data_IF_015340394606
#
_entry.id   IF_015340394606
#
_cell.length_a   1.000
_cell.length_b   1.000
_cell.length_c   1.000
_cell.angle_alpha   90.00
_cell.angle_beta   90.00
_cell.angle_gamma   90.00
#
_symmetry.space_group_name_H-M   'P 1'
#
loop_
_entity.id
_entity.type
_entity.pdbx_description
1 polymer ?
#
# COMPACT_ATOMS: atom_id res chain seq x y z
N UNK A 1 15.53 4.59 -4.96
CA UNK A 1 13.92 4.36 -5.44
C UNK A 1 13.02 4.01 -4.76
N UNK A 2 11.82 4.30 -4.75
CA UNK A 2 10.34 3.97 -4.14
C UNK A 2 9.51 3.55 -5.00
N UNK A 3 8.86 2.87 -4.90
CA UNK A 3 7.80 1.53 -5.80
C UNK A 3 6.44 2.24 -5.93
N UNK A 4 5.56 1.48 -6.67
CA UNK A 4 4.54 1.66 -6.51
C UNK A 4 3.71 1.46 -5.10
N UNK A 5 2.42 2.27 -4.41
CA UNK A 5 1.13 2.14 -3.80
C UNK A 5 0.46 0.80 -4.38
N UNK A 6 -0.68 0.56 -3.71
CA UNK A 6 -1.44 -0.71 -3.56
C UNK A 6 -2.34 0.04 -4.62
N UNK A 7 -2.81 -0.37 -5.97
CA UNK A 7 -3.73 0.35 -6.58
C UNK A 7 -4.89 -0.61 -6.83
N UNK A 8 -5.91 0.34 -6.66
CA UNK A 8 -7.30 0.01 -6.92
C UNK A 8 -8.05 0.55 -8.12
N UNK A 9 -8.93 -0.04 -9.13
CA UNK A 9 -9.83 0.67 -10.23
C UNK A 9 -10.27 1.94 -10.05
N UNK A 10 -10.95 1.92 -9.09
CA UNK A 10 -12.36 3.09 -8.54
C UNK A 10 -12.07 3.22 -6.95
N UNK A 11 -10.67 3.22 -6.88
CA UNK A 11 -10.33 3.32 -5.38
C UNK A 11 -10.86 2.77 -4.67
N UNK A 12 -9.90 3.03 -3.49
CA UNK A 12 -10.13 2.24 -1.85
C UNK A 12 -11.40 2.42 -1.21
N UNK A 13 -11.86 3.41 -1.33
CA UNK A 13 -13.20 3.82 -1.12
C UNK A 13 -14.49 3.63 -1.82
N UNK A 14 -14.46 3.04 -2.95
CA UNK A 14 -14.91 2.60 -3.38
C UNK A 14 -15.17 1.02 -3.52
N UNK A 15 -13.96 0.20 -3.36
CA UNK A 15 -13.88 -0.91 -2.85
C UNK A 15 -14.30 -1.52 -1.67
N UNK A 16 -14.22 -0.73 -0.57
CA UNK A 16 -14.70 -0.61 0.81
C UNK A 16 -16.04 -0.94 0.85
N UNK A 17 -16.84 -0.09 0.51
CA UNK A 17 -18.14 0.64 0.23
C UNK A 17 -18.74 -0.64 -0.18
N UNK A 18 -18.56 -1.43 -1.71
CA UNK A 18 -19.00 -2.57 -2.31
C UNK A 18 -18.69 -3.74 -1.56
N UNK A 19 -17.87 -4.30 -1.21
CA UNK A 19 -17.65 -5.53 -0.71
C UNK A 19 -17.96 -5.70 0.87
N UNK A 20 -17.70 -4.23 1.80
CA UNK A 20 -18.03 -4.21 2.98
C UNK A 20 -19.62 -3.88 3.43
N UNK A 21 -19.01 -2.35 3.57
CA UNK A 21 -20.16 -1.17 3.97
C UNK A 21 -21.67 -1.38 3.44
N UNK A 22 -22.01 -1.48 2.10
CA UNK A 22 -23.01 -1.90 1.61
C UNK A 22 -24.12 -3.36 1.45
N UNK A 23 -22.99 -3.70 2.40
CA UNK A 23 -23.65 -5.51 2.64
C UNK A 23 -23.72 -6.05 4.31
N UNK A 24 -23.27 -4.44 5.39
CA UNK A 24 -23.53 -4.30 6.46
C UNK A 24 -22.26 -5.20 6.79
N UNK A 25 -21.05 -5.24 6.57
CA UNK A 25 -19.99 -6.48 7.01
C UNK A 25 -18.89 -5.19 7.38
N UNK A 26 -18.45 -5.77 8.51
CA UNK A 26 -17.45 -4.73 9.27
C UNK A 26 -15.79 -4.65 8.27
N UNK A 27 -15.28 -3.20 8.19
CA UNK A 27 -14.21 -3.53 7.36
C UNK A 27 -13.16 -3.95 7.77
N UNK A 28 -12.39 -4.80 7.28
CA UNK A 28 -10.96 -5.51 7.73
C UNK A 28 -10.11 -4.50 7.69
N UNK A 29 -8.80 -4.48 8.40
CA UNK A 29 -7.79 -3.96 8.39
C UNK A 29 -6.57 -4.26 7.24
N UNK A 30 -6.92 -5.34 6.51
CA UNK A 30 -6.35 -5.73 5.10
C UNK A 30 -7.84 -6.45 4.73
N UNK A 31 -7.17 -6.17 2.84
CA UNK A 31 -8.48 -6.88 2.17
C UNK A 31 -7.55 -7.56 1.23
N UNK A 32 -8.03 -8.48 0.52
CA UNK A 32 -7.72 -8.67 -0.72
C UNK A 32 -7.31 -7.78 -1.57
N UNK A 33 -6.56 -8.03 -2.04
CA UNK A 33 -6.23 -6.92 -3.72
C UNK A 33 -6.74 -6.95 -4.68
N UNK A 34 -7.62 -5.95 -4.51
CA UNK A 34 -8.71 -5.63 -5.72
C UNK A 34 -7.80 -5.89 -6.95
N UNK A 35 -8.73 -6.68 -7.95
CA UNK A 35 -8.26 -6.96 -9.53
C UNK A 35 -7.98 -5.30 -10.06
N UNK A 36 -6.80 -5.14 -10.73
CA UNK A 36 -6.83 -4.15 -11.53
C UNK A 36 -6.44 -4.34 -12.74
N UNK A 37 -7.45 -3.65 -13.71
CA UNK A 37 -7.34 -4.14 -15.37
C UNK A 37 -6.16 -3.83 -15.88
N UNK A 38 -5.36 -2.82 -15.72
CA UNK A 38 -4.75 -2.48 -16.49
C UNK A 38 -3.36 -2.42 -15.78
N UNK A 39 -2.84 -2.71 -14.09
CA UNK A 39 -1.72 -2.91 -13.80
C UNK A 39 -1.83 -3.84 -12.65
N UNK A 40 -1.87 -5.41 -13.05
CA UNK A 40 -1.68 -6.44 -11.85
C UNK A 40 -0.38 -6.09 -10.64
N UNK A 41 1.00 -6.16 -11.80
CA UNK A 41 1.99 -6.11 -10.75
C UNK A 41 2.96 -5.40 -11.50
N UNK A 42 2.43 -4.06 -12.62
CA UNK A 42 3.08 -3.72 -13.54
C UNK A 42 4.05 -2.37 -12.31
N UNK A 43 5.46 -2.33 -13.51
CA UNK A 43 6.75 -1.41 -12.71
C UNK A 43 7.23 -2.27 -11.57
N UNK A 44 6.73 -2.55 -10.62
CA UNK A 44 7.34 -2.61 -9.04
C UNK A 44 8.13 -4.07 -9.07
N UNK A 45 7.24 -5.12 -9.36
CA UNK A 45 8.30 -5.97 -10.09
C UNK A 45 9.04 -5.91 -10.75
N UNK A 46 9.43 -5.20 -12.18
CA UNK A 46 10.40 -4.92 -12.85
C UNK A 46 11.39 -4.21 -12.20
N UNK A 47 10.97 -3.47 -11.22
CA UNK A 47 12.22 -2.48 -10.49
C UNK A 47 12.66 -3.12 -9.71
N UNK A 48 12.28 -4.22 -8.73
CA UNK A 48 12.65 -4.98 -7.76
C UNK A 48 13.95 -5.75 -8.68
N UNK A 49 13.85 -6.14 -10.10
CA UNK A 49 14.97 -6.95 -10.44
C UNK A 49 16.27 -5.97 -11.09
N UNK A 50 15.85 -4.98 -10.83
CA UNK A 50 17.30 -4.22 -11.72
C UNK A 50 18.13 -3.87 -10.54
N UNK A 51 19.11 -4.11 -11.15
CA UNK A 51 20.27 -3.74 -10.47
C UNK A 51 21.33 -2.10 -9.89
N UNK A 52 20.45 -1.71 -9.11
CA UNK A 52 21.06 -0.47 -8.40
C UNK A 52 22.64 -0.39 -8.35
N UNK A 53 23.23 0.81 -8.56
CA UNK A 53 24.83 1.12 -8.23
C UNK A 53 24.62 1.03 -6.49
N UNK A 54 26.13 0.80 -6.66
CA UNK A 54 26.23 0.97 -4.54
C UNK A 54 25.77 2.16 -4.54
N UNK A 55 24.94 1.97 -3.09
CA UNK A 55 24.16 3.17 -2.11
C UNK A 55 23.11 3.70 -3.04
N UNK A 56 22.49 2.67 -3.65
CA UNK A 56 21.09 2.95 -4.08
C UNK A 56 20.03 1.50 -4.37
N UNK A 57 18.97 1.52 -3.57
CA UNK A 57 17.95 0.99 -3.16
C UNK A 57 16.89 0.94 -3.79
N UNK A 58 16.02 -0.34 -4.22
CA UNK A 58 14.41 0.20 -4.74
C UNK A 58 14.19 -0.59 -3.16
N UNK A 59 12.30 0.43 -3.05
CA UNK A 59 11.96 -0.26 -1.94
C UNK A 59 10.82 -0.28 -2.33
N UNK A 60 9.81 -1.53 -2.07
CA UNK A 60 8.31 -1.71 -3.00
C UNK A 60 7.51 -1.22 -1.63
N UNK A 61 6.63 0.06 -1.88
CA UNK A 61 5.73 0.39 -1.40
C UNK A 61 4.56 -0.87 -1.33
N UNK A 62 4.14 -1.33 -2.48
CA UNK A 62 3.65 -2.11 -2.23
C UNK A 62 3.81 -3.49 -1.50
N UNK A 63 5.31 -4.15 -1.13
CA UNK A 63 5.48 -4.95 -0.27
C UNK A 63 5.30 -4.16 0.88
N UNK A 64 4.92 -3.35 1.12
CA UNK A 64 5.17 -2.79 2.33
C UNK A 64 3.66 -2.80 3.06
N UNK A 65 3.02 -2.70 2.19
CA UNK A 65 1.27 -2.51 2.26
C UNK A 65 0.45 -3.74 2.12
N UNK A 66 1.25 -4.55 1.37
CA UNK A 66 0.34 -6.06 1.03
C UNK A 66 1.24 -7.07 1.33
N UNK A 67 1.30 -8.04 2.32
CA UNK A 67 1.17 -9.43 2.33
C UNK A 67 0.40 -10.69 2.07
N UNK A 68 1.19 -11.77 1.18
CA UNK A 68 0.00 -12.88 0.30
C UNK A 68 -1.46 -12.39 -0.32
N UNK A 69 -1.30 -10.86 -1.24
CA UNK A 69 -2.39 -10.55 -2.00
C UNK A 69 -3.29 -10.02 -1.01
N UNK A 70 -3.05 -9.73 0.46
CA UNK A 70 -3.75 -8.78 0.90
C UNK A 70 -3.35 -7.65 1.45
N UNK A 71 -3.78 -6.35 1.15
CA UNK A 71 -3.43 -5.18 1.43
C UNK A 71 -4.19 -4.35 2.29
N UNK A 72 -3.48 -3.86 3.26
CA UNK A 72 -3.76 -2.68 4.03
C UNK A 72 -4.71 -1.70 3.63
N UNK A 73 -5.91 -1.73 4.49
CA UNK A 73 -6.92 -0.58 3.84
C UNK A 73 -6.92 0.47 5.07
N UNK A 74 -6.41 0.12 6.11
CA UNK A 74 -6.42 1.28 7.09
C UNK A 74 -5.47 1.35 8.34
N UNK A 75 -5.03 2.41 8.56
CA UNK A 75 -3.89 2.76 9.72
C UNK A 75 -4.56 3.27 11.06
N UNK A 76 -5.58 3.10 11.05
CA UNK A 76 -6.82 3.41 12.58
C UNK A 76 -8.32 3.28 12.34
N UNK A 77 -8.88 3.59 13.77
CA UNK A 77 -10.13 3.30 13.46
C UNK A 77 -11.26 3.90 12.70
N UNK A 78 -10.90 5.26 12.66
CA UNK A 78 -12.24 6.48 11.88
C UNK A 78 -11.63 5.97 10.44
N UNK A 79 -12.47 5.56 9.53
CA UNK A 79 -12.61 5.28 8.08
C UNK A 79 -12.50 6.57 7.61
N UNK A 80 -13.19 7.85 7.92
CA UNK A 80 -13.02 9.34 7.17
C UNK A 80 -11.72 9.32 6.54
N UNK A 81 -10.81 8.88 7.97
CA UNK A 81 -9.61 9.78 8.23
C UNK A 81 -8.06 8.95 7.81
N UNK A 82 -8.68 7.52 8.36
CA UNK A 82 -7.48 6.70 8.12
C UNK A 82 -7.48 5.62 6.90
N UNK A 83 -7.77 5.62 6.10
CA UNK A 83 -7.65 5.15 4.41
C UNK A 83 -6.39 5.02 4.59
N UNK A 84 -5.91 4.18 3.95
CA UNK A 84 -4.22 4.26 3.68
C UNK A 84 -3.68 4.42 2.21
N UNK A 85 -4.86 4.86 1.18
CA UNK A 85 -5.03 5.13 -0.48
C UNK A 85 -6.57 5.67 -0.53
N UNK A 86 -6.48 6.61 -1.36
CA UNK A 86 -7.62 7.34 -1.59
C UNK A 86 -8.59 7.01 -2.92
N UNK A 87 -7.38 7.41 -4.08
CA UNK A 87 -8.37 7.08 -5.59
C UNK A 87 -7.35 5.81 -5.77
N UNK A 88 -6.92 5.47 -7.31
CA UNK A 88 -6.15 5.07 -7.82
C UNK A 88 -4.82 4.19 -7.28
N UNK A 89 -4.16 5.50 -6.60
CA UNK A 89 -2.92 4.90 -6.12
C UNK A 89 -2.72 6.00 -5.89
N UNK A 90 -2.90 7.06 -5.20
CA UNK A 90 -2.40 7.86 -4.11
C UNK A 90 -2.56 7.73 -2.28
N UNK A 91 -2.03 7.75 -1.61
CA UNK A 91 -1.83 7.62 -0.47
C UNK A 91 -2.46 8.63 0.30
N UNK A 92 -3.38 8.76 1.06
CA UNK A 92 -4.26 9.69 2.02
C UNK A 92 -3.06 10.32 2.83
N UNK A 93 -3.06 11.08 3.77
CA UNK A 93 -2.07 12.15 4.88
C UNK A 93 -1.58 10.87 5.99
N UNK A 94 -2.57 9.87 6.12
CA UNK A 94 -2.11 9.01 7.50
C UNK A 94 -1.61 8.07 6.68
N UNK A 95 -1.80 7.23 5.38
CA UNK A 95 -1.49 6.50 5.21
C UNK A 95 0.00 6.88 4.56
N UNK A 96 0.25 8.07 4.01
CA UNK A 96 1.68 8.88 3.79
C UNK A 96 2.34 8.96 5.07
N UNK A 97 2.05 9.16 6.39
CA UNK A 97 2.53 9.36 7.46
C UNK A 97 3.18 7.65 7.96
N UNK A 98 2.05 6.59 8.13
CA UNK A 98 2.46 5.55 8.38
C UNK A 98 3.13 4.85 7.92
N UNK A 99 2.98 5.29 6.34
CA UNK A 99 4.73 5.05 5.20
C UNK A 99 5.70 5.10 5.80
N UNK A 100 5.41 6.58 5.89
CA UNK A 100 6.84 7.06 6.10
C UNK A 100 7.57 6.31 7.50
N UNK A 101 7.14 6.11 8.68
CA UNK A 101 7.20 5.32 9.59
C UNK A 101 7.75 4.07 9.59
N UNK A 102 7.08 3.32 8.72
CA UNK A 102 7.56 2.28 8.80
C UNK A 102 8.55 2.27 7.92
N UNK A 103 9.23 2.79 7.00
CA UNK A 103 10.30 2.94 5.94
C UNK A 103 11.48 3.11 6.69
N UNK A 104 11.21 4.48 7.77
CA UNK A 104 12.76 4.87 8.71
C UNK A 104 12.57 3.91 9.44
N UNK A 105 11.93 3.22 9.65
CA UNK A 105 12.38 2.19 11.44
C UNK A 105 13.33 1.20 10.82
N UNK A 106 12.40 0.95 9.69
CA UNK A 106 13.72 -0.22 8.71
C UNK A 106 14.33 0.30 8.26
N UNK A 107 15.00 1.52 8.02
CA UNK A 107 16.56 1.95 7.75
C UNK A 107 16.88 2.66 8.89
N UNK A 108 16.89 2.33 9.88
CA UNK A 108 17.51 2.93 11.64
C UNK A 108 18.03 1.70 11.74
N UNK A 109 17.08 0.68 11.74
CA UNK A 109 18.06 -0.79 12.21
C UNK A 109 18.56 -1.02 11.37
N UNK A 110 18.59 -1.26 9.97
CA UNK A 110 19.35 -1.52 9.19
C UNK A 110 20.99 -1.00 9.39
N UNK A 111 21.13 0.25 9.93
CA UNK A 111 22.36 1.26 9.82
C UNK A 111 23.19 0.63 11.24
N UNK A 112 22.65 -0.48 12.06
CA UNK A 112 23.50 -0.33 13.27
C UNK A 112 24.26 -1.80 13.24
N UNK A 113 24.28 -2.15 12.13
CA UNK A 113 24.54 -3.90 11.87
C UNK A 113 26.13 -4.09 11.12
#
# INVERSE_FOLDING_TARGET
MIGQVPTYDKGLPHTIQNLYTNRGLPIPLETERAPVDNDPLGIDEQMKIIKYPQGASFVSIDDVLCKFDKCRTLVGPNLATDLIVWDYGHLTKSGAYYLSEKLFNDLIISGES
#
